data_IF_724953802463
#
_entry.id   IF_724953802463
#
_cell.length_a   1.000
_cell.length_b   1.000
_cell.length_c   1.000
_cell.angle_alpha   90.00
_cell.angle_beta   90.00
_cell.angle_gamma   90.00
#
_symmetry.space_group_name_H-M   'P 1'
#
loop_
_entity.id
_entity.type
_entity.pdbx_description
1 polymer ?
#
# COMPACT_ATOMS: atom_id res chain seq x y z
N UNK A 1 -1.73 -24.04 -10.49
CA UNK A 1 -2.00 -25.09 -9.10
C UNK A 1 -2.02 -24.01 -8.06
N UNK A 2 -2.79 -24.10 -6.89
CA UNK A 2 -2.90 -23.72 -6.10
C UNK A 2 -1.47 -23.56 -4.89
N UNK A 3 -1.04 -22.70 -4.24
CA UNK A 3 -0.75 -22.54 -3.48
C UNK A 3 -1.12 -22.72 -1.56
N UNK A 4 -0.49 -22.98 -0.99
CA UNK A 4 -0.89 -23.15 0.73
C UNK A 4 -1.22 -21.38 0.97
N UNK A 5 -2.23 -21.49 2.12
CA UNK A 5 -2.97 -19.86 2.19
C UNK A 5 -2.40 -20.18 4.43
N UNK A 6 -2.45 -19.21 4.11
CA UNK A 6 -1.55 -18.47 5.53
C UNK A 6 -2.27 -17.36 5.96
N UNK A 7 -2.49 -16.92 7.57
CA UNK A 7 -3.19 -15.73 7.84
C UNK A 7 -3.07 -14.64 7.34
N UNK A 8 -3.28 -13.78 6.81
CA UNK A 8 -3.29 -12.55 6.44
C UNK A 8 -4.25 -11.34 7.51
N UNK A 9 -3.42 -10.22 7.71
CA UNK A 9 -3.96 -8.97 8.45
C UNK A 9 -3.72 -7.69 8.40
N UNK A 10 -4.63 -7.30 7.90
CA UNK A 10 -4.31 -5.43 7.51
C UNK A 10 -4.91 -4.56 8.67
N UNK A 11 -4.23 -3.91 9.28
CA UNK A 11 -5.03 -3.23 10.36
C UNK A 11 -4.15 -1.88 10.10
N UNK A 12 -5.23 -1.05 10.50
CA UNK A 12 -4.98 0.65 9.93
C UNK A 12 -5.19 1.33 11.54
N UNK A 13 -4.88 2.74 12.18
CA UNK A 13 -5.43 3.06 13.61
C UNK A 13 -6.71 3.56 13.21
N UNK A 14 -7.51 3.68 12.43
CA UNK A 14 -9.20 3.37 12.55
C UNK A 14 -9.85 1.36 13.03
N UNK A 15 -8.89 0.71 12.45
CA UNK A 15 -9.47 -0.48 13.08
C UNK A 15 -8.68 -1.88 11.92
N UNK A 16 -9.41 -2.67 11.84
CA UNK A 16 -9.39 -4.00 10.77
C UNK A 16 -9.50 -3.78 9.48
N UNK A 17 -8.91 -3.74 8.64
CA UNK A 17 -9.71 -3.77 6.76
C UNK A 17 -9.84 -4.90 6.32
N UNK A 18 -8.88 -5.96 7.03
CA UNK A 18 -8.94 -7.14 6.02
C UNK A 18 -8.22 -8.09 7.17
N UNK A 19 -8.73 -9.26 7.02
CA UNK A 19 -8.33 -10.67 7.77
C UNK A 19 -9.01 -11.77 7.61
N UNK A 20 -8.20 -12.69 6.78
CA UNK A 20 -8.74 -13.60 6.01
C UNK A 20 -7.53 -14.30 5.62
N UNK A 21 -6.88 -15.47 4.94
CA UNK A 21 -6.32 -16.58 4.64
C UNK A 21 -5.99 -16.24 2.86
N UNK A 22 -4.84 -15.82 2.65
CA UNK A 22 -4.50 -15.46 1.18
C UNK A 22 -3.18 -16.60 0.82
N UNK A 23 -2.99 -16.87 -0.05
CA UNK A 23 -2.02 -17.63 -0.87
C UNK A 23 -0.50 -16.40 -1.27
N UNK A 24 -0.65 -15.28 -1.39
CA UNK A 24 0.07 -14.57 -1.51
C UNK A 24 -0.31 -13.42 -1.40
N UNK A 25 1.24 -12.42 -0.94
CA UNK A 25 0.60 -10.35 -0.74
C UNK A 25 1.76 -9.84 -1.35
N UNK A 26 1.32 -8.98 -2.07
CA UNK A 26 1.91 -8.44 -2.99
C UNK A 26 2.23 -6.82 -2.74
N UNK A 27 3.06 -6.11 -1.80
CA UNK A 27 3.31 -4.92 -1.43
C UNK A 27 4.38 -4.17 -1.89
N UNK A 28 4.70 -2.99 -1.56
CA UNK A 28 6.49 -2.63 -1.63
C UNK A 28 7.03 -1.86 -0.08
N UNK A 29 7.77 -2.58 -0.11
CA UNK A 29 8.79 -2.12 1.13
C UNK A 29 9.74 -0.65 0.80
N UNK A 30 10.52 -0.60 1.45
CA UNK A 30 11.78 0.88 0.73
C UNK A 30 12.63 0.17 0.16
N UNK A 31 12.93 -1.48 0.08
CA UNK A 31 14.01 -2.34 -0.88
C UNK A 31 13.04 -2.36 -1.80
N UNK A 32 11.90 -2.22 -2.26
CA UNK A 32 11.45 -2.39 -3.74
C UNK A 32 10.43 -3.25 -3.27
N UNK A 33 9.70 -3.56 -4.46
CA UNK A 33 7.99 -4.62 -4.08
C UNK A 33 8.54 -5.83 -3.88
N UNK A 34 7.35 -6.84 -3.16
CA UNK A 34 7.83 -7.91 -2.50
C UNK A 34 6.53 -8.96 -2.31
N UNK A 35 6.52 -10.07 -2.99
CA UNK A 35 5.81 -10.86 -2.80
C UNK A 35 5.82 -12.07 -2.02
N UNK A 36 4.83 -11.85 -0.92
CA UNK A 36 4.93 -12.65 -0.02
C UNK A 36 4.33 -14.25 -0.45
N UNK A 37 5.13 -15.23 -0.24
CA UNK A 37 4.26 -17.00 0.16
C UNK A 37 4.11 -17.08 1.24
N UNK A 38 3.55 -18.41 1.72
CA UNK A 38 3.69 -19.38 2.57
C UNK A 38 4.60 -19.46 2.72
N UNK A 39 5.31 -19.69 4.18
CA UNK A 39 6.50 -20.30 4.55
C UNK A 39 7.76 -19.13 4.41
N UNK A 40 7.47 -17.76 3.71
CA UNK A 40 8.35 -16.56 3.64
C UNK A 40 9.27 -16.48 5.07
N UNK A 41 10.49 -16.41 4.77
CA UNK A 41 11.28 -16.34 5.95
C UNK A 41 10.45 -14.84 6.59
N UNK A 42 10.95 -15.19 8.00
CA UNK A 42 10.52 -13.99 8.67
C UNK A 42 11.26 -12.69 8.33
N UNK A 43 10.45 -11.71 8.34
CA UNK A 43 10.65 -10.14 7.89
C UNK A 43 10.00 -9.41 8.78
N UNK A 44 10.78 -8.14 9.05
CA UNK A 44 9.87 -7.02 9.21
C UNK A 44 10.69 -6.11 8.38
N UNK A 45 9.63 -4.88 7.72
CA UNK A 45 10.40 -4.76 6.42
C UNK A 45 8.99 -3.00 6.98
N UNK A 46 9.82 -1.78 6.28
CA UNK A 46 9.07 -0.77 6.25
C UNK A 46 8.30 0.12 4.97
N UNK A 47 7.23 0.20 5.28
CA UNK A 47 6.14 -0.21 3.78
C UNK A 47 5.72 1.04 3.26
N UNK A 48 6.24 1.17 1.59
CA UNK A 48 5.56 2.35 0.67
C UNK A 48 4.10 2.25 0.51
N UNK A 49 3.99 3.97 0.39
CA UNK A 49 2.77 3.71 -0.59
C UNK A 49 2.75 3.29 -1.94
N UNK A 50 1.54 1.84 -2.00
CA UNK A 50 1.36 1.02 -3.41
C UNK A 50 0.26 1.13 -3.57
N UNK A 51 -0.08 -0.02 -4.70
CA UNK A 51 -1.41 -1.20 -4.33
C UNK A 51 -0.77 -2.31 -3.87
N UNK A 52 -1.50 -2.47 -2.71
CA UNK A 52 -1.53 -3.92 -2.08
C UNK A 52 -2.53 -4.67 -2.88
N UNK A 53 -2.06 -5.72 -2.67
CA UNK A 53 -2.89 -6.66 -3.67
C UNK A 53 -3.10 -8.51 -2.55
N UNK A 54 -3.97 -8.62 -2.17
CA UNK A 54 -3.88 -9.65 -1.11
C UNK A 54 -4.64 -10.95 -2.29
N UNK A 55 -4.29 -11.87 -2.39
CA UNK A 55 -4.35 -12.60 -3.30
C UNK A 55 -5.16 -14.12 -2.37
N UNK A 56 -6.40 -13.98 -2.41
CA UNK A 56 -7.14 -15.23 -1.57
C UNK A 56 -6.89 -16.30 -2.34
N UNK A 57 -6.87 -16.29 -3.93
CA UNK A 57 -6.85 -17.25 -4.75
C UNK A 57 -6.15 -16.38 -5.81
N UNK A 58 -5.80 -17.27 -7.22
CA UNK A 58 -4.84 -16.65 -8.02
C UNK A 58 -5.74 -15.80 -9.01
N UNK A 59 -7.19 -15.76 -9.00
CA UNK A 59 -8.59 -14.93 -9.58
C UNK A 59 -8.95 -14.34 -8.83
N UNK A 60 -8.66 -14.36 -7.31
CA UNK A 60 -9.78 -13.55 -5.82
C UNK A 60 -8.96 -12.53 -5.54
N UNK A 61 -8.54 -11.20 -6.03
CA UNK A 61 -7.70 -10.49 -5.29
C UNK A 61 -8.13 -9.12 -5.13
N UNK A 62 -8.20 -9.03 -3.59
CA UNK A 62 -8.10 -7.49 -2.80
C UNK A 62 -6.93 -6.62 -2.88
N UNK A 63 -7.57 -5.62 -3.50
CA UNK A 63 -6.98 -4.14 -3.30
C UNK A 63 -6.84 -3.53 -2.72
N UNK A 64 -5.76 -2.55 -2.32
CA UNK A 64 -6.24 -1.54 -1.25
C UNK A 64 -5.25 -0.61 -1.66
N UNK A 65 -5.25 0.82 -1.79
CA UNK A 65 -4.35 1.76 -1.95
C UNK A 65 -3.54 1.61 -0.43
N UNK A 66 -2.35 1.26 -0.29
CA UNK A 66 -1.76 1.30 0.87
C UNK A 66 -1.05 2.58 1.26
N UNK A 67 -1.03 3.31 2.50
CA UNK A 67 0.06 4.20 3.17
C UNK A 67 1.17 3.68 3.57
N UNK A 68 2.16 4.29 4.00
CA UNK A 68 3.11 4.15 4.79
C UNK A 68 2.69 3.08 6.03
N UNK A 69 3.99 2.08 6.33
CA UNK A 69 3.67 1.48 7.70
C UNK A 69 4.91 0.48 7.61
N UNK A 70 4.53 -0.31 8.26
CA UNK A 70 5.33 -1.89 8.60
C UNK A 70 4.45 -3.02 8.33
N UNK A 71 5.80 -4.11 7.40
CA UNK A 71 4.59 -5.57 7.34
C UNK A 71 5.89 -6.34 8.48
N UNK A 72 4.97 -7.44 8.81
CA UNK A 72 5.65 -8.20 9.47
C UNK A 72 5.05 -9.85 9.05
N UNK A 73 6.02 -10.56 9.35
CA UNK A 73 5.83 -12.10 8.18
C UNK A 73 6.58 -12.55 9.49
N UNK A 74 6.01 -13.73 10.10
CA UNK A 74 6.21 -14.55 11.11
C UNK A 74 5.31 -16.05 10.68
N UNK A 75 5.93 -17.08 11.50
CA UNK A 75 5.35 -18.51 11.33
C UNK A 75 3.72 -18.10 11.62
N UNK A 76 3.53 -17.64 12.23
CA UNK A 76 1.47 -17.00 12.19
C UNK A 76 1.14 -16.47 11.15
N UNK A 77 1.80 -16.26 9.91
CA UNK A 77 0.96 -15.63 9.02
C UNK A 77 2.20 -14.10 9.12
N UNK A 78 0.86 -12.91 8.28
CA UNK A 78 1.79 -11.77 8.01
C UNK A 78 0.61 -10.62 8.48
N UNK A 79 1.26 -9.67 9.00
CA UNK A 79 0.41 -8.28 9.18
C UNK A 79 0.94 -6.98 9.06
N UNK A 80 0.09 -5.98 8.20
CA UNK A 80 0.56 -5.06 7.88
C UNK A 80 -0.26 -4.22 9.08
N UNK A 81 0.69 -3.22 9.30
CA UNK A 81 0.00 -1.88 10.08
C UNK A 81 0.32 -1.04 9.15
N UNK A 82 -0.49 -0.76 8.72
CA UNK A 82 -0.57 0.77 7.95
C UNK A 82 -1.50 1.97 8.47
N UNK A 83 -0.90 3.26 7.89
CA UNK A 83 -1.58 4.32 8.08
C UNK A 83 -2.98 4.55 7.40
N UNK A 84 -2.93 4.14 6.65
CA UNK A 84 -4.48 3.99 5.76
C UNK A 84 -4.33 2.85 4.46
N UNK A 85 -5.10 2.07 4.70
CA UNK A 85 -5.95 1.50 3.41
C UNK A 85 -7.50 1.31 2.50
N UNK A 86 -6.83 1.99 1.29
CA UNK A 86 -8.05 2.39 0.67
C UNK A 86 -8.80 1.61 -0.33
N UNK A 87 -9.67 1.27 -0.49
CA UNK A 87 -10.53 0.32 -1.88
C UNK A 87 -10.10 1.31 -2.83
N UNK A 88 -10.22 0.88 -4.06
CA UNK A 88 -9.32 1.49 -5.17
C UNK A 88 -10.90 2.26 -5.70
N UNK A 89 -12.31 1.83 -5.52
CA UNK A 89 -13.64 2.23 -6.14
C UNK A 89 -13.90 3.14 -5.20
N UNK A 90 -12.72 3.86 -3.88
CA UNK A 90 -12.98 4.56 -3.11
C UNK A 90 -12.09 6.07 -3.10
N UNK A 91 -10.94 5.90 -4.15
CA UNK A 91 -10.50 6.89 -4.60
C UNK A 91 -10.97 7.47 -5.55
N UNK A 92 -10.66 8.69 -5.11
CA UNK A 92 -11.26 10.42 -6.00
C UNK A 92 -9.81 10.92 -6.92
N UNK A 93 -9.48 10.16 -8.15
CA UNK A 93 -8.31 10.87 -9.10
C UNK A 93 -8.40 12.06 -9.34
N UNK A 94 -9.81 13.37 -9.18
CA UNK A 94 -9.60 14.19 -9.54
C UNK A 94 -9.33 15.18 -7.98
N UNK A 95 -9.66 14.67 -6.88
CA UNK A 95 -9.33 15.33 -5.61
C UNK A 95 -7.30 14.57 -5.44
N UNK A 96 -7.18 13.54 -6.04
CA UNK A 96 -5.75 13.50 -6.24
C UNK A 96 -4.93 14.06 -7.08
N UNK A 97 -4.85 14.32 -8.03
CA UNK A 97 -4.63 15.52 -8.97
C UNK A 97 -4.42 16.49 -8.24
N UNK A 98 -5.33 17.41 -7.69
CA UNK A 98 -5.19 18.74 -6.63
C UNK A 98 -4.24 18.44 -5.83
N UNK A 99 -4.44 17.25 -4.90
CA UNK A 99 -3.54 17.16 -3.57
C UNK A 99 -1.81 16.89 -4.43
N UNK A 100 -1.77 16.65 -4.82
CA UNK A 100 -0.48 16.50 -5.79
C UNK A 100 0.30 17.57 -6.36
N UNK A 101 -0.41 18.01 -7.12
CA UNK A 101 -0.62 20.10 -7.31
C UNK A 101 0.14 20.85 -6.21
N UNK A 102 -0.83 20.55 -5.17
CA UNK A 102 -0.42 21.07 -3.62
C UNK A 102 0.66 20.98 -3.16
N UNK A 103 0.95 19.30 -3.34
CA UNK A 103 2.18 19.01 -2.42
C UNK A 103 3.99 18.85 -3.58
N UNK A 104 3.55 19.41 -4.85
CA UNK A 104 4.35 19.85 -5.52
C UNK A 104 4.93 21.44 -5.15
N UNK A 105 3.76 21.97 -4.69
CA UNK A 105 3.86 23.46 -4.70
C UNK A 105 4.41 23.40 -3.44
N UNK A 106 4.19 22.58 -2.56
CA UNK A 106 4.79 23.06 -1.39
C UNK A 106 6.29 22.51 -0.61
N UNK A 107 6.65 21.20 -1.71
CA UNK A 107 7.66 21.35 -2.30
C UNK A 107 8.97 22.15 -2.76
N UNK A 108 8.09 22.95 -3.60
CA UNK A 108 9.02 23.63 -4.45
C UNK A 108 8.95 25.34 -3.36
N UNK A 109 8.21 25.38 -1.88
CA UNK A 109 8.26 26.43 -1.35
C UNK A 109 8.94 26.36 0.11
N UNK A 110 9.23 25.27 0.12
CA UNK A 110 9.59 24.74 1.58
C UNK A 110 11.75 25.12 1.28
N UNK A 111 11.82 25.41 2.33
CA UNK A 111 13.54 25.36 2.91
C UNK A 111 13.99 24.04 2.27
N UNK A 112 15.03 24.02 1.56
CA UNK A 112 15.89 22.58 1.12
C UNK A 112 16.04 21.84 2.22
N UNK A 113 15.64 20.48 2.83
CA UNK A 113 16.08 19.40 3.45
C UNK A 113 15.51 19.97 4.64
N UNK A 114 14.40 20.95 4.64
CA UNK A 114 13.84 21.10 6.07
C UNK A 114 12.43 20.16 6.37
N UNK A 115 11.94 19.96 7.59
CA UNK A 115 10.91 18.76 7.49
C UNK A 115 9.60 18.85 7.41
N UNK A 116 9.62 21.07 6.87
CA UNK A 116 8.37 20.29 5.97
C UNK A 116 8.57 20.37 4.67
N UNK A 117 9.66 19.96 4.10
CA UNK A 117 10.26 19.64 2.67
C UNK A 117 9.98 18.33 2.50
N UNK A 118 9.89 17.53 3.75
CA UNK A 118 9.89 16.45 3.70
C UNK A 118 8.96 15.46 4.36
N UNK A 119 7.88 16.29 4.87
CA UNK A 119 6.70 16.23 4.85
C UNK A 119 6.21 16.32 3.45
N UNK A 120 6.12 17.43 3.10
CA UNK A 120 5.70 17.52 1.66
C UNK A 120 5.78 16.55 0.33
N UNK A 121 7.10 16.06 0.54
CA UNK A 121 8.11 14.95 0.09
C UNK A 121 7.00 13.84 0.25
N UNK A 122 6.86 13.33 1.20
CA UNK A 122 6.09 11.72 1.91
C UNK A 122 4.45 12.19 1.50
N UNK A 123 3.48 13.11 1.23
CA UNK A 123 2.65 13.55 0.79
C UNK A 123 2.91 13.11 -0.56
N UNK A 124 3.50 13.55 -1.30
CA UNK A 124 3.54 14.18 -3.13
C UNK A 124 3.83 12.44 -3.19
N UNK A 125 4.49 11.88 -2.99
CA UNK A 125 4.57 10.12 -2.64
C UNK A 125 3.43 9.56 -2.64
N UNK A 126 3.01 9.18 -1.32
CA UNK A 126 1.65 9.09 -1.66
C UNK A 126 0.40 9.41 -2.28
N UNK A 127 0.47 10.28 -2.40
CA UNK A 127 -1.33 10.59 -3.78
C UNK A 127 -0.49 10.36 -4.67
N UNK A 128 0.90 10.39 -5.30
CA UNK A 128 0.95 9.71 -6.59
C UNK A 128 1.03 8.09 -6.95
N UNK A 129 1.38 7.59 -5.58
CA UNK A 129 1.22 5.65 -5.77
C UNK A 129 -0.86 5.74 -5.53
N UNK A 130 -1.29 6.45 -5.07
CA UNK A 130 -2.75 6.52 -4.93
C UNK A 130 -3.27 6.61 -6.15
N UNK A 131 -3.00 7.92 -6.61
CA UNK A 131 -3.25 8.07 -8.34
C UNK A 131 -3.29 6.96 -9.03
N UNK A 132 -1.67 6.54 -9.04
CA UNK A 132 -1.45 5.44 -9.62
C UNK A 132 -2.60 4.18 -9.62
N UNK A 133 -2.84 3.80 -8.43
CA UNK A 133 -3.61 2.59 -7.70
C UNK A 133 -5.06 2.97 -9.01
N UNK A 134 -5.30 4.41 -8.70
CA UNK A 134 -7.44 5.00 -9.14
C UNK A 134 -6.68 4.46 -10.75
N UNK A 135 -5.98 4.93 -11.79
CA UNK A 135 -5.85 5.07 -12.61
C UNK A 135 -5.47 3.27 -13.45
N UNK A 136 -4.55 2.49 -12.75
CA UNK A 136 -4.51 1.41 -12.82
C UNK A 136 -5.70 0.63 -12.81
N UNK A 137 -6.42 0.85 -12.01
CA UNK A 137 -7.38 -0.24 -11.91
C UNK A 137 -8.31 0.41 -12.92
N UNK A 138 -8.20 1.63 -13.19
CA UNK A 138 -9.35 1.67 -14.77
C UNK A 138 -8.65 1.07 -16.36
N UNK A 139 -7.55 1.11 -16.14
CA UNK A 139 -6.55 0.39 -17.14
C UNK A 139 -6.58 -1.24 -17.54
N UNK A 140 -6.99 -1.83 -15.93
CA UNK A 140 -6.62 -3.14 -15.97
C UNK A 140 -8.72 -3.70 -16.33
N UNK A 141 -9.36 -3.10 -16.07
CA UNK A 141 -11.02 -3.36 -16.42
C UNK A 141 -11.21 -3.41 -17.69
N UNK A 142 -10.15 -3.40 -18.57
CA UNK A 142 -10.78 -3.55 -20.21
C UNK A 142 -10.65 -4.59 -20.61
#
# INVERSE_FOLDING_TARGET
MAHDRFPCEVLTPEGEVFNDEVEMVSTRTESGEIGILARHQPLLGLLRPTDLRLYRTESDIVHFAQGEGYVQVSENGVLLLVEEAIRPEDLDAADLRSRIGKAEQAVADAEQGSEAQQAARRDLRRNEAFLRVAEGRSLTDH
#
